data_IF_785036232656
#
_entry.id   IF_785036232656
#
_cell.length_a   1.000
_cell.length_b   1.000
_cell.length_c   1.000
_cell.angle_alpha   90.00
_cell.angle_beta   90.00
_cell.angle_gamma   90.00
#
_symmetry.space_group_name_H-M   'P 1'
#
loop_
_entity.id
_entity.type
_entity.pdbx_description
1 polymer ?
#
# COMPACT_ATOMS: atom_id res chain seq x y z
N UNK A 1 22.83 -17.72 -17.41
CA UNK A 1 21.46 -18.36 -17.09
C UNK A 1 21.38 -17.72 -15.31
N UNK A 2 22.74 -17.82 -14.46
CA UNK A 2 23.11 -16.97 -13.59
C UNK A 2 22.71 -15.27 -13.89
N UNK A 3 22.17 -14.68 -15.17
CA UNK A 3 21.46 -13.41 -14.88
C UNK A 3 20.19 -13.13 -14.84
N UNK A 4 19.67 -14.23 -15.37
CA UNK A 4 17.95 -14.54 -15.37
C UNK A 4 17.24 -14.88 -13.69
N UNK A 5 17.90 -15.69 -12.99
CA UNK A 5 17.78 -15.66 -11.76
C UNK A 5 18.08 -14.50 -10.69
N UNK A 6 19.16 -13.79 -11.09
CA UNK A 6 19.37 -12.54 -10.52
C UNK A 6 18.36 -11.03 -10.56
N UNK A 7 17.81 -11.53 -12.07
CA UNK A 7 16.91 -10.45 -12.67
C UNK A 7 15.03 -10.49 -11.36
N UNK A 8 15.19 -11.62 -11.65
CA UNK A 8 13.27 -12.28 -10.96
C UNK A 8 13.92 -12.04 -9.68
N UNK A 9 15.00 -12.42 -8.74
CA UNK A 9 15.80 -12.10 -7.30
C UNK A 9 15.52 -10.41 -7.06
N UNK A 10 16.20 -9.62 -7.85
CA UNK A 10 15.96 -8.28 -7.60
C UNK A 10 14.48 -8.04 -8.17
N UNK A 11 13.63 -8.19 -9.04
CA UNK A 11 12.36 -7.70 -9.14
C UNK A 11 11.45 -8.16 -7.73
N UNK A 12 11.49 -9.80 -7.44
CA UNK A 12 10.76 -10.21 -6.69
C UNK A 12 11.07 -9.67 -4.94
N UNK A 13 12.27 -9.54 -4.76
CA UNK A 13 12.87 -8.52 -3.35
C UNK A 13 12.01 -7.16 -3.74
N UNK A 14 11.82 -6.36 -4.85
CA UNK A 14 11.24 -4.81 -4.79
C UNK A 14 10.20 -5.04 -4.97
N UNK A 15 9.08 -6.31 -5.57
CA UNK A 15 7.88 -6.18 -5.02
C UNK A 15 7.19 -6.74 -4.01
N UNK A 16 8.13 -7.22 -3.31
CA UNK A 16 8.01 -7.87 -1.75
C UNK A 16 8.46 -6.80 -0.53
N UNK A 17 9.35 -6.34 -0.75
CA UNK A 17 9.95 -5.08 0.08
C UNK A 17 10.54 -3.75 -0.06
N UNK A 18 9.16 -3.37 -1.13
CA UNK A 18 9.35 -1.91 -1.28
C UNK A 18 9.92 -0.77 -0.72
N UNK A 19 9.97 -0.99 0.66
CA UNK A 19 10.21 -0.01 1.41
C UNK A 19 11.53 -0.29 2.01
N UNK A 20 12.05 -1.22 2.47
CA UNK A 20 13.64 -1.47 2.41
C UNK A 20 14.25 -1.44 1.06
N UNK A 21 13.91 -1.89 0.13
CA UNK A 21 14.50 -1.33 -1.33
C UNK A 21 14.63 0.11 -1.14
N UNK A 22 13.76 0.95 -1.23
CA UNK A 22 13.90 2.36 -1.19
C UNK A 22 14.66 3.09 -0.31
N UNK A 23 14.73 2.25 1.02
CA UNK A 23 15.73 2.69 2.31
C UNK A 23 17.37 2.45 1.92
N UNK A 24 17.18 1.20 1.10
CA UNK A 24 18.66 0.59 0.88
C UNK A 24 19.56 1.64 -0.05
N UNK A 25 18.31 1.16 -1.56
CA UNK A 25 18.82 1.58 -2.59
C UNK A 25 18.63 2.95 -3.32
N UNK A 26 17.67 3.68 -2.64
CA UNK A 26 17.11 5.23 -3.26
C UNK A 26 18.09 6.43 -3.19
N UNK A 27 18.42 6.70 -4.31
CA UNK A 27 19.19 7.82 -4.27
C UNK A 27 18.42 9.83 -3.94
N UNK A 28 17.42 9.33 -4.02
CA UNK A 28 16.51 10.27 -3.54
C UNK A 28 15.75 10.11 -2.77
N UNK A 29 16.21 10.14 -1.55
CA UNK A 29 15.29 9.80 0.11
C UNK A 29 15.25 11.70 0.50
N UNK A 30 15.85 12.25 0.09
CA UNK A 30 15.33 13.76 0.48
C UNK A 30 14.65 14.85 -0.66
N UNK A 31 14.22 14.12 -1.39
CA UNK A 31 13.04 15.01 -2.22
C UNK A 31 12.10 13.82 -3.08
N UNK A 32 10.71 13.78 -2.34
CA UNK A 32 9.93 13.03 -2.40
C UNK A 32 9.10 13.20 -3.32
N UNK A 33 9.44 14.72 -4.03
CA UNK A 33 8.19 14.99 -5.09
C UNK A 33 8.52 14.05 -6.11
N UNK A 34 10.14 13.76 -6.34
CA UNK A 34 10.58 13.40 -7.93
C UNK A 34 9.89 11.90 -8.04
N UNK A 35 9.19 11.39 -7.14
CA UNK A 35 8.59 9.91 -6.96
C UNK A 35 9.28 8.95 -7.48
N UNK A 36 10.49 8.78 -7.21
CA UNK A 36 11.47 7.77 -7.56
C UNK A 36 11.56 6.68 -7.12
N UNK A 37 10.84 6.43 -6.08
CA UNK A 37 10.78 5.13 -5.06
C UNK A 37 11.30 3.89 -5.50
N UNK A 38 12.76 3.93 -5.74
CA UNK A 38 13.49 3.45 -5.55
C UNK A 38 13.71 2.60 -7.09
N UNK A 39 12.69 3.47 -7.90
CA UNK A 39 12.52 2.57 -9.75
C UNK A 39 13.66 2.96 -10.62
N UNK A 40 14.66 4.59 -9.83
CA UNK A 40 15.64 4.81 -10.74
C UNK A 40 16.62 3.83 -10.58
N UNK A 41 16.97 3.22 -9.41
CA UNK A 41 17.81 1.81 -8.91
C UNK A 41 17.62 1.41 -9.66
N UNK A 42 16.35 0.32 -8.91
CA UNK A 42 16.01 -0.63 -9.95
C UNK A 42 15.98 -1.31 -11.44
N UNK A 43 15.43 0.18 -12.51
CA UNK A 43 15.91 0.19 -13.84
C UNK A 43 17.24 -0.22 -14.07
N UNK A 44 17.78 0.93 -13.55
CA UNK A 44 19.32 0.49 -13.62
C UNK A 44 20.13 -0.77 -13.86
N UNK A 45 19.29 -1.81 -12.43
CA UNK A 45 20.01 -3.35 -11.54
C UNK A 45 19.35 -3.61 -13.11
N UNK A 46 18.17 -3.91 -13.62
CA UNK A 46 17.48 -4.81 -14.78
C UNK A 46 17.95 -4.33 -16.23
N UNK A 47 18.41 -3.17 -16.40
CA UNK A 47 19.11 -2.90 -17.38
C UNK A 47 20.51 -3.18 -17.93
N UNK A 48 20.87 -3.61 -17.14
CA UNK A 48 22.28 -4.70 -17.35
C UNK A 48 22.43 -5.41 -17.71
N UNK A 49 22.77 -4.88 -19.54
CA UNK A 49 23.82 -6.45 -20.07
C UNK A 49 25.28 -5.39 -20.17
N UNK A 50 26.24 -6.25 -19.87
CA UNK A 50 27.64 -6.35 -20.18
C UNK A 50 28.53 -4.84 -20.09
N UNK A 51 28.06 -3.63 -20.52
CA UNK A 51 28.62 -2.84 -19.94
C UNK A 51 29.34 -2.43 -19.43
N UNK A 52 30.66 -2.46 -19.11
CA UNK A 52 31.94 -1.97 -18.15
C UNK A 52 31.72 -0.67 -17.21
N UNK A 53 32.15 -0.37 -16.37
CA UNK A 53 33.00 0.65 -15.55
C UNK A 53 31.99 0.64 -14.37
N UNK A 54 31.07 0.43 -14.24
CA UNK A 54 30.42 1.00 -12.83
C UNK A 54 30.35 -0.37 -11.92
N UNK A 55 30.40 -0.52 -10.69
CA UNK A 55 31.25 -1.79 -10.06
C UNK A 55 29.33 -2.79 -10.27
N UNK A 56 29.80 -3.48 -10.34
CA UNK A 56 28.61 -4.49 -10.58
C UNK A 56 27.70 -4.63 -9.06
N UNK A 57 26.32 -4.02 -9.24
CA UNK A 57 25.85 -3.56 -7.74
C UNK A 57 25.74 -5.13 -7.20
N UNK A 58 26.24 -4.84 -5.90
CA UNK A 58 26.95 -6.00 -4.83
C UNK A 58 25.46 -6.93 -4.81
N UNK A 59 24.97 -7.58 -5.12
CA UNK A 59 23.57 -8.44 -4.74
C UNK A 59 24.26 -9.27 -3.84
N UNK A 60 25.32 -9.59 -3.34
CA UNK A 60 25.62 -10.78 -2.88
C UNK A 60 24.96 -10.92 -1.37
N UNK A 61 24.41 -10.04 -1.05
CA UNK A 61 23.14 -10.14 0.13
C UNK A 61 21.79 -10.37 -0.05
N UNK A 62 22.06 -10.95 -1.71
CA UNK A 62 20.25 -11.79 -2.17
C UNK A 62 20.87 -13.18 -2.09
N UNK A 63 21.96 -13.64 -1.65
CA UNK A 63 22.93 -14.84 -1.95
C UNK A 63 22.78 -15.57 -0.57
N UNK A 64 22.43 -14.71 0.59
CA UNK A 64 22.02 -14.71 1.82
C UNK A 64 20.91 -14.14 2.31
N UNK A 65 20.04 -14.87 3.17
CA UNK A 65 18.96 -14.52 4.18
C UNK A 65 17.94 -14.25 3.78
N UNK A 66 17.13 -14.40 2.74
CA UNK A 66 16.30 -14.37 2.18
C UNK A 66 15.32 -15.76 2.08
N UNK A 67 14.91 -15.98 3.07
CA UNK A 67 14.11 -17.27 3.38
C UNK A 67 12.65 -16.98 2.63
N UNK A 68 12.08 -17.72 1.20
CA UNK A 68 11.07 -17.25 0.69
C UNK A 68 10.18 -18.29 1.22
N UNK A 69 9.31 -18.10 1.73
CA UNK A 69 8.08 -19.48 2.07
C UNK A 69 7.37 -19.08 1.17
N UNK A 70 7.44 -20.00 0.41
CA UNK A 70 6.17 -19.72 -0.83
C UNK A 70 5.28 -21.52 0.03
N UNK A 71 3.86 -20.62 0.15
CA UNK A 71 2.76 -21.56 0.67
C UNK A 71 1.88 -21.65 -0.60
N UNK A 72 1.00 -22.48 -0.68
CA UNK A 72 0.28 -23.03 -1.67
C UNK A 72 -1.18 -22.97 -0.69
N UNK A 73 -2.00 -21.60 -0.40
CA UNK A 73 -3.44 -21.52 0.04
C UNK A 73 -4.58 -22.27 -0.97
N UNK A 74 -4.89 -23.49 -0.51
CA UNK A 74 -5.55 -24.49 -0.96
C UNK A 74 -7.03 -23.88 -1.07
N UNK A 75 -7.48 -23.11 0.26
CA UNK A 75 -8.73 -22.67 0.50
C UNK A 75 -8.69 -21.89 1.99
N UNK A 76 -9.01 -20.62 1.79
CA UNK A 76 -9.25 -20.28 3.41
C UNK A 76 -10.97 -20.38 3.65
N UNK A 77 -11.42 -20.66 4.34
CA UNK A 77 -13.13 -21.05 5.09
C UNK A 77 -13.17 -19.83 6.08
N UNK A 78 -14.42 -19.20 5.73
CA UNK A 78 -14.71 -18.13 6.64
C UNK A 78 -15.67 -18.81 7.74
N UNK A 79 -15.89 -19.06 8.78
CA UNK A 79 -17.19 -19.47 9.66
C UNK A 79 -18.18 -18.09 9.65
N UNK A 80 -19.49 -18.28 9.36
CA UNK A 80 -20.37 -17.04 8.62
C UNK A 80 -21.39 -17.29 10.00
N UNK A 81 -21.22 -16.43 11.38
CA UNK A 81 -22.26 -16.14 12.36
C UNK A 81 -23.23 -15.41 11.70
N UNK A 82 -24.65 -16.37 12.48
CA UNK A 82 -25.52 -15.65 11.87
C UNK A 82 -25.87 -14.53 12.59
N UNK A 83 -25.31 -13.28 11.74
CA UNK A 83 -25.96 -12.03 12.33
C UNK A 83 -27.85 -11.95 13.04
N UNK A 84 -27.95 -12.22 13.97
CA UNK A 84 -29.22 -11.73 14.71
C UNK A 84 -29.29 -9.99 14.46
N UNK A 85 -30.36 -9.53 13.51
CA UNK A 85 -30.55 -8.49 13.89
C UNK A 85 -31.61 -8.55 15.33
N UNK A 86 -31.09 -8.03 16.34
CA UNK A 86 -31.83 -7.73 17.08
C UNK A 86 -32.68 -5.68 16.49
N UNK A 87 -33.93 -5.97 16.08
CA UNK A 87 -34.27 -5.28 15.73
C UNK A 87 -35.16 -4.54 17.15
N UNK A 88 -33.89 -4.09 17.80
CA UNK A 88 -34.40 -2.69 18.99
C UNK A 88 -34.71 -1.41 18.53
N UNK A 89 -35.45 -1.29 18.31
CA UNK A 89 -36.08 0.29 17.80
C UNK A 89 -36.75 0.70 18.08
N UNK A 90 -37.61 0.94 19.05
CA UNK A 90 -38.43 1.27 20.00
C UNK A 90 -38.67 2.94 19.51
N UNK A 91 -39.13 3.48 18.48
CA UNK A 91 -39.10 4.91 18.17
C UNK A 91 -40.58 5.56 18.87
N UNK A 92 -39.97 6.52 20.21
CA UNK A 92 -41.51 6.66 20.37
C UNK A 92 -40.88 8.60 19.81
N UNK A 93 -41.74 8.45 18.98
CA UNK A 93 -42.39 9.94 18.59
C UNK A 93 -43.01 11.13 19.45
N UNK A 94 -42.50 11.35 20.47
CA UNK A 94 -42.67 12.36 21.37
C UNK A 94 -43.00 14.48 20.97
N UNK A 95 -43.32 14.25 19.65
CA UNK A 95 -42.99 15.45 18.74
C UNK A 95 -44.71 16.28 18.88
N UNK A 96 -44.34 17.24 19.81
CA UNK A 96 -46.10 17.78 19.72
C UNK A 96 -45.67 19.16 19.31
N UNK A 97 -46.13 19.71 18.01
CA UNK A 97 -46.09 20.70 17.14
C UNK A 97 -46.42 21.90 18.32
N UNK A 98 -45.97 22.85 18.56
CA UNK A 98 -46.62 24.06 19.02
C UNK A 98 -46.55 25.42 18.06
N UNK A 99 -47.26 25.20 17.72
CA UNK A 99 -47.43 26.96 17.20
C UNK A 99 -47.12 28.02 17.30
N UNK A 100 -45.78 28.58 17.49
CA UNK A 100 -45.86 29.81 17.61
C UNK A 100 -45.61 30.96 16.60
N UNK A 101 -46.59 31.66 17.18
CA UNK A 101 -47.31 32.81 16.35
C UNK A 101 -45.83 33.65 16.12
N UNK A 102 -45.55 33.39 14.68
CA UNK A 102 -44.21 34.51 13.75
C UNK A 102 -44.60 36.17 13.97
N UNK A 103 -44.55 36.82 14.42
CA UNK A 103 -44.96 38.30 14.60
C UNK A 103 -44.25 38.57 13.39
N UNK A 104 -43.99 38.50 12.10
CA UNK A 104 -43.56 39.66 10.94
C UNK A 104 -43.56 40.89 11.31
N UNK A 105 -42.30 41.26 11.50
CA UNK A 105 -41.99 42.85 12.02
C UNK A 105 -41.21 43.35 10.27
N UNK A 106 -42.41 43.99 9.97
CA UNK A 106 -41.96 44.61 8.33
C UNK A 106 -40.54 45.45 8.33
N UNK A 107 -39.60 45.04 7.31
CA UNK A 107 -38.27 45.58 6.89
C UNK A 107 -38.49 47.44 6.95
N UNK A 108 -37.72 47.98 8.15
CA UNK A 108 -37.71 49.26 7.88
C UNK A 108 -37.25 49.52 7.29
N UNK A 109 -38.40 50.62 6.28
CA UNK A 109 -37.76 51.77 4.74
C UNK A 109 -36.56 52.42 5.12
#
# INVERSE_FOLDING_TARGET
MASSLKIAGTMGYYALFTEDFVERFCENKTRPEVQCNGKCVLSKMLAKKEQEERKPFNLDWLRTETILFLDTIDSVSFETFPISKIKRFLHSDFYRFHFIKKIIIPPKQ
#
